data_IF_809907422449
#
_entry.id   IF_809907422449
#
_cell.length_a   1.000
_cell.length_b   1.000
_cell.length_c   1.000
_cell.angle_alpha   90.00
_cell.angle_beta   90.00
_cell.angle_gamma   90.00
#
_symmetry.space_group_name_H-M   'P 1'
#
loop_
_entity.id
_entity.type
_entity.pdbx_description
1 polymer ?
#
# COMPACT_ATOMS: atom_id res chain seq x y z
N UNK A 1 36.56 8.99 5.01
CA UNK A 1 35.36 8.71 4.28
C UNK A 1 35.35 7.72 5.75
N UNK A 2 34.67 7.58 6.62
CA UNK A 2 34.68 6.47 8.16
C UNK A 2 33.62 5.22 7.59
N UNK A 3 34.20 4.32 7.86
CA UNK A 3 34.10 3.11 7.23
C UNK A 3 32.87 2.59 7.72
N UNK A 4 31.02 2.88 7.26
CA UNK A 4 30.28 2.22 7.81
C UNK A 4 29.98 0.81 7.95
N UNK A 5 29.39 -0.56 8.67
CA UNK A 5 29.36 -1.61 8.39
C UNK A 5 28.34 -2.26 9.22
N UNK A 6 27.62 -2.49 8.39
CA UNK A 6 26.27 -3.47 8.94
C UNK A 6 26.80 -4.37 9.64
N UNK A 7 26.34 -4.47 10.90
CA UNK A 7 26.35 -5.81 11.48
C UNK A 7 25.57 -7.27 11.23
N UNK A 8 25.67 -8.62 11.15
CA UNK A 8 25.03 -9.68 10.84
C UNK A 8 23.64 -9.66 11.21
N UNK A 9 23.18 -8.90 12.53
CA UNK A 9 21.89 -8.63 13.11
C UNK A 9 20.87 -7.86 12.10
N UNK A 10 21.84 -6.56 11.22
CA UNK A 10 20.73 -5.91 10.53
C UNK A 10 20.44 -6.73 9.08
N UNK A 11 20.73 -8.02 8.86
CA UNK A 11 20.09 -8.59 7.61
C UNK A 11 18.92 -9.06 7.69
N UNK A 12 17.48 -8.23 8.47
CA UNK A 12 16.50 -7.97 8.25
C UNK A 12 16.22 -6.91 7.80
N UNK A 13 17.04 -6.06 7.35
CA UNK A 13 16.61 -4.67 6.54
C UNK A 13 16.33 -5.12 5.25
N UNK A 14 16.71 -6.23 4.82
CA UNK A 14 16.45 -6.98 3.60
C UNK A 14 15.61 -7.41 2.92
N UNK A 15 14.49 -7.87 4.44
CA UNK A 15 13.10 -8.46 3.91
C UNK A 15 11.96 -7.72 4.48
N UNK A 16 12.52 -6.24 5.01
CA UNK A 16 11.69 -5.21 5.43
C UNK A 16 11.26 -4.49 3.79
N UNK A 17 10.13 -4.18 3.91
CA UNK A 17 8.88 -3.80 2.85
C UNK A 17 9.28 -2.00 2.28
N UNK A 18 9.95 -1.49 3.50
CA UNK A 18 10.19 0.10 2.91
C UNK A 18 9.34 0.58 2.52
N UNK A 19 7.99 0.89 3.34
CA UNK A 19 6.65 1.76 2.75
C UNK A 19 6.97 3.05 1.82
N UNK A 20 8.09 3.93 2.57
CA UNK A 20 8.70 5.01 1.60
C UNK A 20 9.48 4.93 0.93
N UNK A 21 10.14 3.57 0.63
CA UNK A 21 11.06 3.56 -0.38
C UNK A 21 12.43 3.59 -0.41
N UNK A 22 12.96 4.02 -1.23
CA UNK A 22 14.71 4.47 -1.05
C UNK A 22 14.80 5.32 -0.38
N UNK A 23 14.04 6.42 -0.12
CA UNK A 23 13.64 7.58 0.67
C UNK A 23 13.79 7.15 2.46
N UNK A 24 12.96 6.05 2.55
CA UNK A 24 12.91 5.88 4.22
C UNK A 24 14.24 5.10 4.33
N UNK A 25 14.58 4.14 3.31
CA UNK A 25 15.78 3.45 3.34
C UNK A 25 17.00 4.17 3.66
N UNK A 26 17.26 5.19 2.85
CA UNK A 26 18.58 6.42 3.39
C UNK A 26 17.94 7.00 4.79
N UNK A 27 16.86 7.63 5.08
CA UNK A 27 16.78 8.39 6.42
C UNK A 27 17.04 7.36 7.65
N UNK A 28 16.68 6.13 7.37
CA UNK A 28 16.88 5.03 8.24
C UNK A 28 18.53 4.68 8.68
N UNK A 29 18.87 4.84 7.86
CA UNK A 29 20.37 4.60 7.22
C UNK A 29 21.10 5.85 8.26
N UNK A 30 21.07 6.85 7.87
CA UNK A 30 21.46 8.04 8.12
C UNK A 30 21.39 8.33 9.72
N UNK A 31 19.98 7.75 9.58
CA UNK A 31 19.39 8.27 11.96
C UNK A 31 20.69 6.93 12.44
N UNK A 32 20.58 5.59 11.73
CA UNK A 32 21.14 4.58 12.54
C UNK A 32 22.80 5.37 12.39
N UNK A 33 23.62 5.60 11.13
CA UNK A 33 24.68 6.18 11.76
C UNK A 33 24.74 7.29 12.55
N UNK A 34 24.44 8.32 13.03
CA UNK A 34 23.78 9.20 13.69
C UNK A 34 23.43 8.87 15.39
N UNK A 35 22.84 7.79 15.66
CA UNK A 35 23.14 6.89 17.10
C UNK A 35 24.31 5.93 16.94
N UNK A 36 24.86 5.34 15.82
CA UNK A 36 25.65 4.98 16.40
C UNK A 36 27.50 5.36 16.92
N UNK A 37 27.14 6.89 16.17
CA UNK A 37 28.19 7.57 16.35
C UNK A 37 28.02 8.00 17.68
N UNK A 38 26.94 8.35 18.40
CA UNK A 38 26.35 9.02 19.64
C UNK A 38 26.96 7.86 20.67
N UNK A 39 27.11 6.35 20.29
CA UNK A 39 27.25 5.31 21.06
C UNK A 39 28.72 4.98 21.37
N UNK A 40 29.26 4.80 20.01
CA UNK A 40 31.05 4.84 20.25
C UNK A 40 31.84 5.68 19.34
N UNK A 41 32.74 5.79 20.02
CA UNK A 41 34.10 6.82 20.04
C UNK A 41 35.20 6.22 19.06
N UNK A 42 34.80 5.87 17.35
CA UNK A 42 35.70 5.09 16.80
C UNK A 42 35.60 5.84 15.23
N UNK A 43 36.55 5.52 14.51
CA UNK A 43 36.74 5.63 13.47
C UNK A 43 35.78 4.69 12.25
N UNK A 44 35.54 3.21 12.87
CA UNK A 44 34.39 2.51 12.01
C UNK A 44 32.73 2.25 12.94
N UNK A 45 32.28 2.71 12.37
CA UNK A 45 30.44 2.72 13.03
C UNK A 45 29.94 1.64 12.47
N UNK A 46 29.90 0.63 13.21
CA UNK A 46 29.01 -0.43 13.13
C UNK A 46 27.29 -0.67 13.33
N UNK A 47 26.56 -0.82 12.46
CA UNK A 47 25.13 -0.68 12.35
C UNK A 47 24.66 -1.86 12.99
N UNK A 48 23.92 -2.19 14.20
CA UNK A 48 23.14 -2.50 14.83
C UNK A 48 21.59 -2.64 14.73
N UNK A 49 21.17 -3.61 14.85
CA UNK A 49 19.41 -3.98 14.58
C UNK A 49 19.07 -2.76 15.36
N UNK A 50 19.47 -2.57 16.78
CA UNK A 50 18.92 -1.43 17.37
C UNK A 50 18.77 0.23 17.30
N UNK A 51 19.87 0.14 16.52
CA UNK A 51 20.29 1.22 15.57
C UNK A 51 18.74 1.75 14.39
N UNK A 52 18.36 0.77 14.19
CA UNK A 52 17.08 0.89 13.62
C UNK A 52 15.75 0.69 13.93
N UNK A 53 15.25 1.46 14.25
CA UNK A 53 13.57 1.86 15.19
C UNK A 53 12.87 1.76 13.32
N UNK A 54 12.94 0.11 13.41
CA UNK A 54 11.83 0.13 12.54
C UNK A 54 10.67 -0.09 13.11
N UNK A 55 9.71 0.65 12.92
CA UNK A 55 8.40 0.46 13.89
C UNK A 55 7.91 -1.07 13.46
N UNK A 56 7.67 -1.82 14.21
CA UNK A 56 7.16 -3.07 14.24
C UNK A 56 4.99 -2.84 13.83
N UNK A 57 4.90 -1.41 13.82
CA UNK A 57 3.45 -1.53 12.78
C UNK A 57 3.65 -2.02 11.68
N UNK A 58 3.75 -2.82 12.10
CA UNK A 58 3.05 -4.23 11.02
C UNK A 58 1.68 -3.74 11.06
N UNK A 59 1.25 -2.50 10.15
CA UNK A 59 0.05 -2.78 9.62
C UNK A 59 0.36 -3.67 8.31
N UNK A 60 -0.67 -4.80 8.43
CA UNK A 60 -0.49 -5.78 7.58
C UNK A 60 0.02 -5.32 6.15
N UNK A 61 1.33 -5.31 5.86
CA UNK A 61 1.66 -4.76 4.42
C UNK A 61 0.55 -5.70 3.50
N UNK A 62 -0.37 -5.08 2.55
CA UNK A 62 -0.72 -6.23 1.70
C UNK A 62 -0.45 -6.99 1.29
N UNK A 63 0.11 -8.14 0.78
CA UNK A 63 1.06 -9.12 0.51
C UNK A 63 1.30 -8.58 -1.19
N UNK A 64 2.27 -8.75 -1.44
CA UNK A 64 3.24 -8.29 -2.61
C UNK A 64 1.84 -9.54 -3.30
N UNK A 65 1.77 -10.54 -3.19
CA UNK A 65 0.65 -11.30 -3.66
C UNK A 65 -1.02 -10.42 -4.13
N UNK A 66 -1.28 -9.34 -2.86
CA UNK A 66 -2.25 -9.05 -3.08
C UNK A 66 -2.10 -7.48 -4.36
N UNK A 67 -0.80 -7.35 -4.79
CA UNK A 67 -0.58 -6.97 -6.02
C UNK A 67 -0.76 -7.66 -7.43
N UNK A 68 -0.98 -9.32 -7.13
CA UNK A 68 -1.20 -10.18 -8.29
C UNK A 68 -2.75 -10.08 -8.36
N UNK A 69 -3.25 -9.97 -7.70
CA UNK A 69 -4.57 -10.18 -7.57
C UNK A 69 -5.42 -8.84 -8.48
N UNK A 70 -4.15 -7.97 -9.21
CA UNK A 70 -5.14 -7.18 -10.22
C UNK A 70 -5.72 -8.11 -10.94
N UNK A 71 -6.87 -8.02 -11.76
CA UNK A 71 -7.82 -9.10 -12.57
C UNK A 71 -7.36 -8.69 -13.64
N UNK A 72 -6.52 -9.47 -14.35
CA UNK A 72 -5.77 -9.31 -15.33
C UNK A 72 -6.82 -8.71 -16.71
N UNK A 73 -6.78 -7.51 -16.38
CA UNK A 73 -7.67 -6.39 -17.20
C UNK A 73 -6.98 -6.21 -18.64
N UNK A 74 -7.15 -7.26 -19.45
CA UNK A 74 -6.57 -7.55 -20.61
C UNK A 74 -6.72 -6.06 -21.33
N UNK A 75 -7.49 -5.18 -21.46
CA UNK A 75 -7.90 -3.75 -22.14
C UNK A 75 -8.23 -2.68 -20.70
N UNK A 76 -8.36 -1.44 -21.21
CA UNK A 76 -8.18 -0.68 -20.46
C UNK A 76 -10.12 -0.72 -20.58
N UNK A 77 -11.09 -0.77 -21.10
CA UNK A 77 -12.50 -1.22 -20.92
C UNK A 77 -12.30 -2.30 -20.25
N UNK A 78 -11.68 -3.44 -20.17
CA UNK A 78 -12.81 -4.37 -18.77
C UNK A 78 -11.76 -3.78 -17.37
N UNK A 79 -10.58 -2.82 -17.77
CA UNK A 79 -10.40 -2.14 -16.53
C UNK A 79 -10.92 -1.03 -16.15
N UNK A 80 -12.22 -0.17 -16.49
CA UNK A 80 -12.82 0.26 -16.39
C UNK A 80 -14.32 -0.06 -15.87
N UNK A 81 -14.81 -0.81 -16.78
CA UNK A 81 -16.05 -1.84 -15.98
C UNK A 81 -16.02 -2.38 -14.96
N UNK A 82 -14.87 -3.17 -14.49
CA UNK A 82 -14.45 -3.36 -13.32
C UNK A 82 -14.50 -2.85 -12.08
N UNK A 83 -13.98 -1.86 -12.60
CA UNK A 83 -13.90 -0.50 -11.47
C UNK A 83 -15.61 0.15 -11.24
N UNK A 84 -15.83 0.25 -12.48
CA UNK A 84 -17.10 0.46 -12.45
C UNK A 84 -18.54 -0.37 -11.29
N UNK A 85 -18.10 -1.33 -11.74
CA UNK A 85 -19.02 -2.67 -11.18
C UNK A 85 -18.40 -2.48 -9.51
N UNK A 86 -17.19 -2.44 -8.88
CA UNK A 86 -16.96 -2.38 -7.79
C UNK A 86 -17.53 -1.02 -7.00
N UNK A 87 -17.15 0.06 -7.58
CA UNK A 87 -18.08 1.31 -6.82
C UNK A 87 -19.17 1.34 -6.89
N UNK A 88 -20.15 0.38 -7.90
CA UNK A 88 -21.71 0.48 -7.77
C UNK A 88 -21.78 -0.85 -6.85
N UNK A 89 -21.07 -2.00 -6.78
CA UNK A 89 -21.42 -2.50 -5.44
C UNK A 89 -21.09 -2.28 -4.22
N UNK A 90 -19.96 -0.88 -3.92
CA UNK A 90 -20.18 -0.83 -2.68
C UNK A 90 -20.86 0.57 -2.37
N UNK A 91 -21.58 1.21 -3.46
CA UNK A 91 -22.26 2.45 -3.32
C UNK A 91 -23.67 1.53 -2.52
N UNK A 92 -23.87 0.63 -3.54
CA UNK A 92 -25.33 -0.81 -2.90
C UNK A 92 -25.20 -1.27 -1.38
N UNK A 93 -23.95 -1.51 -1.22
CA UNK A 93 -23.71 -1.96 -0.21
C UNK A 93 -24.15 -1.03 1.39
N UNK A 94 -23.40 0.00 1.03
CA UNK A 94 -23.77 1.29 2.24
C UNK A 94 -24.37 2.00 2.35
N UNK A 95 -25.86 1.96 1.49
CA UNK A 95 -26.98 2.20 1.09
C UNK A 95 -27.92 0.79 1.48
N UNK A 96 -27.84 -0.31 1.55
CA UNK A 96 -28.70 -1.14 2.05
C UNK A 96 -29.39 -1.54 1.04
N UNK A 97 -28.97 -1.38 -0.55
CA UNK A 97 -29.47 -1.66 -1.69
C UNK A 97 -30.61 -1.21 -2.49
N UNK A 98 -30.46 0.20 -1.44
CA UNK A 98 -31.40 1.42 -2.36
C UNK A 98 -30.72 1.85 -3.44
N UNK A 99 -31.19 2.14 -4.14
CA UNK A 99 -30.65 2.12 -5.84
C UNK A 99 -30.44 3.88 -6.00
N UNK A 100 -32.16 4.45 -5.17
CA UNK A 100 -32.33 5.99 -5.47
C UNK A 100 -31.20 7.10 -4.50
N UNK A 101 -30.51 5.89 -3.24
CA UNK A 101 -29.47 6.67 -2.48
C UNK A 101 -28.04 6.00 -2.80
N UNK A 102 -28.01 4.88 -3.14
CA UNK A 102 -27.12 5.02 -4.52
C UNK A 102 -26.85 5.48 -5.48
N UNK A 103 -27.44 6.11 -5.96
CA UNK A 103 -27.07 7.15 -7.48
C UNK A 103 -26.61 8.23 -6.96
N UNK A 104 -28.02 8.83 -5.46
CA UNK A 104 -27.42 10.26 -4.82
C UNK A 104 -25.46 10.46 -4.18
N UNK A 105 -25.30 8.98 -4.25
CA UNK A 105 -24.08 8.85 -3.39
C UNK A 105 -22.89 9.06 -4.73
N UNK A 106 -23.06 8.28 -5.82
CA UNK A 106 -22.10 8.07 -6.91
C UNK A 106 -22.71 9.67 -7.63
N UNK A 107 -23.02 10.37 -7.43
CA UNK A 107 -23.75 11.73 -8.35
C UNK A 107 -23.87 11.44 -9.52
N UNK A 108 -24.65 10.32 -9.56
CA UNK A 108 -25.04 10.02 -10.98
C UNK A 108 -27.24 9.86 -10.69
N UNK A 109 -28.04 9.82 -11.80
CA UNK A 109 -29.25 9.48 -11.83
C UNK A 109 -29.80 7.45 -11.73
N UNK A 110 -30.85 7.77 -11.29
CA UNK A 110 -30.99 6.29 -10.83
C UNK A 110 -31.05 5.81 -12.28
N UNK A 111 -31.68 6.46 -13.23
CA UNK A 111 -31.94 5.46 -14.71
C UNK A 111 -30.28 4.94 -15.40
N UNK A 112 -29.84 5.99 -15.35
CA UNK A 112 -28.13 5.84 -15.61
C UNK A 112 -27.48 4.60 -14.66
N UNK A 113 -27.91 4.61 -13.46
CA UNK A 113 -27.11 3.53 -12.39
C UNK A 113 -27.67 1.97 -12.71
N UNK A 114 -28.90 2.34 -13.08
CA UNK A 114 -29.49 1.24 -13.92
C UNK A 114 -29.39 0.62 -15.23
N UNK A 115 -28.91 1.77 -15.94
CA UNK A 115 -28.12 1.27 -17.66
C UNK A 115 -27.05 0.55 -17.18
N UNK A 116 -26.04 1.31 -16.24
CA UNK A 116 -25.16 1.00 -16.22
C UNK A 116 -25.01 0.00 -15.66
N UNK A 117 -25.86 -0.67 -14.49
CA UNK A 117 -25.73 -2.14 -13.78
C UNK A 117 -26.12 -3.12 -14.66
N UNK A 118 -27.18 -2.74 -15.47
CA UNK A 118 -27.35 -3.74 -16.50
C UNK A 118 -26.14 -4.11 -17.74
N UNK A 119 -25.59 -2.78 -18.29
CA UNK A 119 -24.59 -2.96 -19.02
C UNK A 119 -23.10 -3.51 -18.29
N UNK A 120 -23.22 -4.00 -17.07
CA UNK A 120 -21.98 -4.73 -16.11
C UNK A 120 -22.39 -5.99 -15.53
N UNK A 121 -23.08 -6.39 -15.87
CA UNK A 121 -24.13 -7.70 -15.54
C UNK A 121 -24.43 -7.99 -14.01
N UNK A 122 -24.42 -6.71 -13.33
CA UNK A 122 -24.89 -6.24 -12.30
C UNK A 122 -26.27 -6.54 -11.88
N UNK A 123 -27.10 -6.32 -13.00
CA UNK A 123 -28.57 -6.73 -12.68
C UNK A 123 -29.39 -6.79 -13.83
N UNK A 124 -30.48 -8.16 -14.12
CA UNK A 124 -31.06 -8.31 -14.96
C UNK A 124 -32.20 -7.56 -15.43
#
# INVERSE_FOLDING_TARGET
LSRVVLSPGARHLLNYGWPGNVRELEHAIHRAVVLARATRAGDEVVLEEQHFALSEDVLPAPSAESFLALPACRNLRESTENFQREMIRQALAQNNHNWAASARALETDVANLHRLAKRLGLKD
#
